data_IF_599776963826
#
_entry.id   IF_599776963826
#
_cell.length_a   1.000
_cell.length_b   1.000
_cell.length_c   1.000
_cell.angle_alpha   90.00
_cell.angle_beta   90.00
_cell.angle_gamma   90.00
#
_symmetry.space_group_name_H-M   'P 1'
#
loop_
_entity.id
_entity.type
_entity.pdbx_description
1 polymer ?
#
# COMPACT_ATOMS: atom_id res chain seq x y z
N UNK A 1 0.40 23.70 39.80
CA UNK A 1 0.00 22.41 39.03
C UNK A 1 -0.79 22.12 39.31
N UNK A 2 -2.08 21.95 38.59
CA UNK A 2 -3.44 21.18 38.62
C UNK A 2 -3.61 19.92 39.06
N UNK A 3 -4.56 19.68 40.33
CA UNK A 3 -4.70 18.12 40.21
C UNK A 3 -4.95 17.45 39.44
N UNK A 4 -4.30 16.09 39.39
CA UNK A 4 -5.10 15.20 38.66
C UNK A 4 -5.98 14.55 38.64
N UNK A 5 -6.95 14.76 37.31
CA UNK A 5 -8.18 13.82 37.59
C UNK A 5 -8.07 12.71 37.83
N UNK A 6 -9.10 12.04 38.75
CA UNK A 6 -9.25 10.79 38.99
C UNK A 6 -8.74 9.55 37.63
N UNK A 7 -9.17 9.93 36.16
CA UNK A 7 -8.92 9.30 35.12
C UNK A 7 -6.99 9.41 34.85
N UNK A 8 -6.81 10.27 35.12
CA UNK A 8 -5.09 10.38 35.36
C UNK A 8 -4.19 9.80 35.99
N UNK A 9 -4.78 9.58 37.13
CA UNK A 9 -4.27 9.04 38.51
C UNK A 9 -4.53 7.58 38.15
N UNK A 10 -5.55 6.99 38.14
CA UNK A 10 -5.74 5.73 37.22
C UNK A 10 -4.39 5.42 36.47
N UNK A 11 -4.74 6.28 34.76
CA UNK A 11 -3.43 6.03 34.27
C UNK A 11 -2.01 5.80 34.37
N UNK A 12 -1.94 6.83 35.36
CA UNK A 12 -0.59 6.87 36.00
C UNK A 12 -0.08 5.75 36.81
N UNK A 13 -1.16 5.06 38.06
CA UNK A 13 -0.75 4.18 38.68
C UNK A 13 -1.13 3.21 37.96
N UNK A 14 -1.59 2.55 36.67
CA UNK A 14 -2.15 1.45 36.06
C UNK A 14 -0.61 1.17 35.08
N UNK A 15 -0.71 -0.45 35.41
CA UNK A 15 0.00 -1.15 34.31
C UNK A 15 0.05 -0.66 32.54
N UNK A 16 0.93 -0.42 31.60
CA UNK A 16 1.06 -0.28 30.75
C UNK A 16 0.52 -0.95 29.91
N UNK A 17 0.12 -2.19 29.57
CA UNK A 17 -0.46 -3.27 29.22
C UNK A 17 -2.47 -2.91 29.49
N UNK A 18 -2.14 -2.31 30.14
CA UNK A 18 -3.69 -2.18 30.52
C UNK A 18 -4.09 -0.93 29.41
N UNK A 19 -3.25 0.25 29.37
CA UNK A 19 -3.52 1.04 28.55
C UNK A 19 -3.47 0.48 27.13
N UNK A 20 -2.48 -0.11 26.70
CA UNK A 20 -3.23 -0.90 25.50
C UNK A 20 -4.39 -1.41 25.37
N UNK A 21 -4.64 -2.05 26.14
CA UNK A 21 -5.78 -2.55 25.90
C UNK A 21 -6.97 -1.76 25.83
N UNK A 22 -6.97 -0.55 26.59
CA UNK A 22 -8.32 0.48 26.90
C UNK A 22 -7.75 1.24 25.59
N UNK A 23 -6.94 1.71 25.09
CA UNK A 23 -6.78 3.21 23.67
C UNK A 23 -7.09 1.49 22.53
N UNK A 24 -6.62 0.26 22.09
CA UNK A 24 -6.99 -0.50 21.59
C UNK A 24 -8.28 -0.81 21.12
N UNK A 25 -9.14 -0.51 21.71
CA UNK A 25 -10.98 -0.35 22.08
C UNK A 25 -10.95 0.71 21.22
N UNK A 26 -10.60 2.48 21.48
CA UNK A 26 -10.90 3.37 20.53
C UNK A 26 -10.72 4.10 19.45
N UNK A 27 -11.39 4.40 18.87
CA UNK A 27 -10.54 5.42 17.68
C UNK A 27 -9.88 6.53 17.34
N UNK A 28 -8.71 6.15 16.23
CA UNK A 28 -7.73 7.10 16.52
C UNK A 28 -8.08 8.39 16.71
N UNK A 29 -9.37 8.97 16.25
CA UNK A 29 -9.76 10.27 16.21
C UNK A 29 -9.97 10.42 17.66
N UNK A 30 -10.48 9.65 18.37
CA UNK A 30 -11.07 10.06 20.07
C UNK A 30 -9.45 9.96 21.02
N UNK A 31 -8.74 8.83 20.86
CA UNK A 31 -7.01 9.39 21.19
C UNK A 31 -6.32 10.54 20.88
N UNK A 32 -6.37 10.49 19.54
CA UNK A 32 -6.46 12.55 19.38
C UNK A 32 -6.86 13.36 20.16
N UNK A 33 -8.17 13.29 20.62
CA UNK A 33 -8.80 14.56 21.37
C UNK A 33 -8.04 14.36 22.64
N UNK A 34 -8.26 13.04 23.07
CA UNK A 34 -7.83 12.48 24.85
C UNK A 34 -6.43 13.23 25.05
N UNK A 35 -5.36 12.61 24.09
CA UNK A 35 -4.58 13.65 23.94
C UNK A 35 -4.26 14.92 24.07
N UNK A 36 -5.24 16.05 24.04
CA UNK A 36 -5.51 17.54 23.92
C UNK A 36 -5.65 17.74 24.88
N UNK A 37 -6.45 16.68 26.24
CA UNK A 37 -7.16 17.47 26.95
C UNK A 37 -6.12 17.40 28.55
N UNK A 38 -5.18 17.03 28.45
CA UNK A 38 -3.80 17.32 29.25
C UNK A 38 -2.62 16.66 29.10
N UNK A 39 -1.41 17.18 29.39
CA UNK A 39 -0.48 16.70 28.76
C UNK A 39 0.05 15.65 29.91
N UNK A 40 -0.61 14.93 30.42
CA UNK A 40 -0.11 13.66 30.96
C UNK A 40 -1.03 12.41 30.06
N UNK A 41 -1.78 13.10 29.38
CA UNK A 41 -2.74 11.89 29.28
C UNK A 41 -1.93 12.40 27.69
N UNK A 42 -0.92 13.31 26.70
CA UNK A 42 -0.56 13.03 25.99
C UNK A 42 0.56 12.32 26.13
N UNK A 43 1.57 12.61 26.77
CA UNK A 43 2.92 11.24 26.97
C UNK A 43 2.18 10.04 27.23
N UNK A 44 1.41 9.44 27.89
CA UNK A 44 0.73 8.30 27.90
C UNK A 44 0.51 8.33 26.71
N UNK A 45 -0.11 8.76 25.44
CA UNK A 45 -0.62 8.36 24.83
C UNK A 45 0.44 8.81 23.46
N UNK A 46 1.75 9.50 23.46
CA UNK A 46 2.72 9.19 22.62
C UNK A 46 3.62 7.57 22.76
N UNK A 47 3.91 7.12 24.21
CA UNK A 47 4.60 6.39 24.38
C UNK A 47 3.45 5.06 23.76
N UNK A 48 2.23 5.21 24.09
CA UNK A 48 1.34 4.16 23.17
C UNK A 48 1.15 4.51 21.62
N UNK A 49 1.46 5.27 21.06
CA UNK A 49 1.38 5.49 19.61
C UNK A 49 2.92 5.11 18.98
N UNK A 50 3.88 5.07 20.02
CA UNK A 50 5.55 4.59 19.30
C UNK A 50 5.20 3.07 19.57
N UNK A 51 4.38 2.33 20.06
CA UNK A 51 4.30 0.84 19.94
C UNK A 51 3.40 0.89 19.30
N UNK A 52 2.17 1.18 19.07
CA UNK A 52 1.19 0.50 18.34
C UNK A 52 1.70 1.03 16.53
N UNK A 53 1.81 2.53 16.49
CA UNK A 53 1.83 3.20 14.79
C UNK A 53 3.45 3.23 14.75
N UNK A 54 4.42 2.31 15.20
CA UNK A 54 5.75 2.49 14.44
C UNK A 54 5.67 1.95 13.04
N UNK A 55 5.75 2.78 11.99
CA UNK A 55 6.35 2.53 10.75
C UNK A 55 7.08 1.61 10.17
N UNK A 56 8.61 1.50 11.28
CA UNK A 56 9.46 1.26 10.88
C UNK A 56 9.84 -0.52 11.14
N UNK A 57 8.97 -0.57 12.31
CA UNK A 57 8.60 -1.98 12.97
C UNK A 57 7.52 -2.35 12.29
N UNK A 58 6.83 -1.94 11.75
CA UNK A 58 5.41 -2.54 10.82
C UNK A 58 6.16 -2.84 9.53
N UNK A 59 7.38 -2.15 9.08
CA UNK A 59 7.84 -2.56 7.68
C UNK A 59 8.89 -3.26 7.29
N UNK A 60 9.64 -3.47 8.82
CA UNK A 60 10.87 -4.60 9.31
C UNK A 60 10.40 -6.11 8.65
N UNK A 61 9.15 -6.18 8.56
CA UNK A 61 8.77 -7.27 7.80
C UNK A 61 9.31 -8.10 6.50
N UNK A 62 9.48 -7.02 6.02
CA UNK A 62 9.60 -6.66 4.42
C UNK A 62 11.26 -6.55 4.09
N UNK A 63 11.25 -5.09 4.84
CA UNK A 63 12.86 -4.49 4.22
C UNK A 63 13.59 -4.75 5.58
N UNK A 64 14.51 -5.17 6.20
CA UNK A 64 15.65 -4.94 6.99
C UNK A 64 16.18 -3.39 7.29
N UNK A 65 16.21 -2.49 6.26
CA UNK A 65 16.05 -1.05 6.04
C UNK A 65 14.74 -0.25 5.70
N UNK A 66 13.81 -0.57 6.98
CA UNK A 66 12.97 0.44 6.66
C UNK A 66 13.27 1.65 6.65
N UNK A 67 14.19 2.50 7.35
CA UNK A 67 14.47 3.95 6.96
C UNK A 67 14.80 3.96 5.31
N UNK A 68 15.66 3.79 4.49
CA UNK A 68 16.09 4.17 3.24
C UNK A 68 14.90 3.39 2.92
N UNK A 69 13.60 2.47 2.90
CA UNK A 69 12.34 1.96 2.23
C UNK A 69 11.10 3.09 2.37
N UNK A 70 11.35 4.08 3.00
CA UNK A 70 10.64 5.23 3.87
C UNK A 70 10.90 6.37 2.57
N UNK A 71 12.55 6.62 2.79
CA UNK A 71 13.25 7.40 1.79
C UNK A 71 12.79 7.72 0.35
N UNK A 72 13.11 6.39 0.11
CA UNK A 72 12.84 5.50 -1.33
C UNK A 72 11.28 6.04 -1.89
N UNK A 73 10.25 5.84 -0.67
CA UNK A 73 8.94 6.52 -1.17
C UNK A 73 8.67 7.45 -1.30
N UNK A 74 9.36 8.68 -0.25
CA UNK A 74 9.27 9.86 -0.15
C UNK A 74 10.05 10.52 -1.79
N UNK A 75 10.96 9.52 -2.04
CA UNK A 75 11.82 10.15 -3.33
C UNK A 75 11.04 9.92 -4.21
N UNK A 76 9.97 8.82 -5.04
CA UNK A 76 9.48 8.67 -5.83
C UNK A 76 7.92 8.84 -5.75
N UNK A 77 7.37 10.02 -4.57
CA UNK A 77 6.03 9.92 -4.34
C UNK A 77 5.49 9.33 -4.74
N UNK A 78 5.63 7.83 -3.82
CA UNK A 78 5.14 6.56 -3.90
C UNK A 78 4.00 6.46 -2.03
N UNK A 79 3.35 5.61 -2.33
CA UNK A 79 2.56 5.35 -1.34
C UNK A 79 1.99 3.73 -0.69
N UNK A 80 2.23 3.08 0.80
CA UNK A 80 2.13 2.22 0.97
C UNK A 80 0.03 1.93 0.64
N UNK A 81 -0.39 1.09 0.32
CA UNK A 81 -2.03 1.12 -0.26
C UNK A 81 -2.41 0.07 0.47
N UNK A 82 -3.38 -0.67 0.17
CA UNK A 82 -4.26 -1.63 0.17
C UNK A 82 -4.51 -2.70 1.93
N UNK A 83 -4.48 -3.96 1.91
CA UNK A 83 -4.76 -4.23 3.24
C UNK A 83 -3.77 -3.82 4.02
N UNK A 84 -2.40 -3.78 4.32
CA UNK A 84 -1.04 -3.71 4.68
C UNK A 84 -1.47 -2.40 5.36
N UNK A 85 -1.84 -1.19 4.37
CA UNK A 85 -1.95 0.24 5.30
C UNK A 85 -3.43 0.34 6.26
N UNK A 86 -4.27 -0.40 5.96
CA UNK A 86 -5.08 -0.34 7.12
C UNK A 86 -5.05 -1.37 8.33
N UNK A 87 -4.33 -2.60 8.06
CA UNK A 87 -4.01 -3.10 8.97
C UNK A 87 -3.13 -2.14 10.19
N UNK A 88 -1.56 -1.30 9.57
CA UNK A 88 -1.79 -0.48 10.33
C UNK A 88 -2.08 0.67 10.79
N UNK A 89 -3.02 1.48 10.02
CA UNK A 89 -4.27 2.06 10.46
C UNK A 89 -5.19 1.66 11.84
N UNK A 90 -5.10 -0.15 11.61
CA UNK A 90 -6.32 -0.58 12.31
C UNK A 90 -5.59 -0.61 13.71
N UNK A 91 -3.88 -0.60 14.12
CA UNK A 91 -3.13 -0.90 14.85
C UNK A 91 -2.64 -2.46 14.98
N UNK A 92 -2.90 -2.79 14.14
CA UNK A 92 -2.41 -4.44 13.68
C UNK A 92 -1.30 -4.24 13.55
N UNK A 93 -0.41 -5.31 13.72
CA UNK A 93 0.75 -6.06 13.14
C UNK A 93 0.47 -6.32 11.58
N UNK A 94 1.41 -6.68 10.93
CA UNK A 94 1.96 -6.59 9.44
C UNK A 94 1.60 -7.89 9.00
N UNK A 95 0.51 -8.41 8.42
CA UNK A 95 0.44 -10.20 7.94
C UNK A 95 1.34 -10.51 6.60
N UNK A 96 2.72 -11.51 6.59
CA UNK A 96 3.33 -11.69 6.10
C UNK A 96 2.79 -12.69 5.02
N UNK A 97 1.30 -12.75 5.29
CA UNK A 97 0.49 -13.97 3.87
C UNK A 97 -0.03 -12.90 3.15
N UNK A 98 0.18 -11.74 3.19
CA UNK A 98 -1.00 -10.63 2.07
C UNK A 98 0.31 -10.03 1.48
N UNK A 99 -0.14 -9.31 0.61
CA UNK A 99 1.06 -8.71 -0.09
C UNK A 99 1.06 -6.96 0.45
N UNK A 100 2.17 -6.25 0.29
CA UNK A 100 2.52 -5.13 0.17
C UNK A 100 2.28 -4.33 -0.86
N UNK A 101 1.27 -3.45 -1.10
CA UNK A 101 1.20 -2.64 -2.02
C UNK A 101 1.78 -1.82 -1.98
N UNK A 102 2.53 -0.97 -2.87
CA UNK A 102 2.68 0.29 -3.10
C UNK A 102 2.55 0.97 -4.79
N UNK A 103 1.93 2.30 -4.32
CA UNK A 103 1.47 2.93 -5.74
C UNK A 103 2.45 4.24 -5.62
N UNK A 104 2.95 3.70 -7.11
CA UNK A 104 3.83 4.87 -7.47
C UNK A 104 3.15 6.07 -9.15
N UNK A 105 4.15 6.81 -9.62
CA UNK A 105 3.73 7.07 -10.68
C UNK A 105 5.20 6.28 -11.88
N UNK A 106 5.06 6.29 -12.67
CA UNK A 106 5.85 5.79 -13.66
C UNK A 106 7.19 6.14 -13.35
N UNK A 107 7.62 7.08 -13.46
CA UNK A 107 9.19 7.78 -13.02
C UNK A 107 9.78 6.97 -11.30
N UNK A 108 8.52 6.73 -10.66
CA UNK A 108 9.08 6.26 -9.62
C UNK A 108 9.76 4.61 -9.89
N UNK A 109 8.60 3.49 -10.91
CA UNK A 109 8.84 2.72 -10.44
C UNK A 109 10.23 1.74 -10.81
N UNK A 110 11.27 2.39 -11.32
CA UNK A 110 12.62 1.84 -11.33
C UNK A 110 13.48 1.97 -10.34
N UNK A 111 13.13 3.06 -9.54
CA UNK A 111 13.97 3.41 -8.16
C UNK A 111 13.44 2.29 -7.09
N UNK A 112 11.51 1.98 -7.13
CA UNK A 112 11.66 0.97 -6.33
C UNK A 112 11.79 -0.33 -6.29
N UNK A 113 11.68 -0.98 -7.60
CA UNK A 113 11.86 -1.93 -8.20
C UNK A 113 13.53 -2.64 -7.80
N UNK A 114 14.65 -1.66 -8.24
CA UNK A 114 15.92 -1.77 -7.62
C UNK A 114 16.37 -1.86 -6.25
N UNK A 115 15.07 -0.75 -5.09
CA UNK A 115 15.13 -1.21 -3.93
C UNK A 115 14.96 -2.38 -3.42
N UNK A 116 13.50 -3.33 -4.06
CA UNK A 116 13.31 -3.95 -4.00
C UNK A 116 13.81 -5.31 -3.94
N UNK A 117 14.79 -5.32 -5.12
CA UNK A 117 15.85 -6.70 -5.45
C UNK A 117 16.87 -6.65 -4.52
N UNK A 118 16.88 -5.27 -4.46
CA UNK A 118 18.40 -5.23 -3.67
C UNK A 118 18.38 -5.94 -1.84
N UNK A 119 16.85 -6.40 -1.51
CA UNK A 119 16.45 -7.01 -0.40
C UNK A 119 15.86 -8.15 -0.92
N UNK A 120 16.81 -8.76 -2.19
CA UNK A 120 16.95 -10.09 -1.96
C UNK A 120 15.07 -10.63 -2.33
N UNK A 121 14.09 -9.92 -3.42
CA UNK A 121 13.05 -10.28 -3.57
C UNK A 121 13.31 -10.51 -5.44
N UNK A 122 12.62 -11.02 -5.97
CA UNK A 122 12.71 -11.88 -7.43
C UNK A 122 11.55 -11.07 -8.21
N UNK A 123 11.59 -10.35 -8.74
CA UNK A 123 10.04 -10.14 -9.73
C UNK A 123 9.44 -11.82 -10.37
N UNK A 124 8.09 -11.76 -10.17
CA UNK A 124 7.74 -12.81 -10.53
C UNK A 124 6.78 -12.53 -11.85
N UNK A 125 7.04 -12.98 -13.07
CA UNK A 125 6.36 -13.16 -14.26
C UNK A 125 4.98 -13.24 -14.11
N UNK A 126 3.89 -12.39 -14.68
CA UNK A 126 2.22 -12.74 -14.48
C UNK A 126 2.36 -13.75 -15.96
N UNK A 127 1.59 -14.49 -16.24
CA UNK A 127 1.17 -14.87 -17.42
C UNK A 127 0.38 -13.76 -17.58
N UNK A 128 0.44 -13.49 -19.28
CA UNK A 128 -0.17 -12.05 -19.49
C UNK A 128 -1.48 -12.33 -19.69
N UNK A 129 -2.20 -11.98 -19.24
CA UNK A 129 -3.61 -11.85 -19.58
C UNK A 129 -3.86 -11.79 -20.48
N UNK A 130 -4.28 -12.33 -21.82
CA UNK A 130 -4.25 -11.59 -23.66
C UNK A 130 -5.02 -10.45 -23.24
N UNK A 131 -6.13 -10.08 -22.48
CA UNK A 131 -7.07 -8.98 -22.49
C UNK A 131 -6.49 -7.68 -21.26
N UNK A 132 -5.43 -8.01 -20.43
CA UNK A 132 -4.44 -7.05 -20.29
C UNK A 132 -3.77 -6.58 -21.09
N UNK A 133 -3.25 -5.49 -21.67
CA UNK A 133 -2.39 -4.78 -22.75
C UNK A 133 -1.64 -3.70 -21.41
N UNK A 134 -0.44 -4.23 -20.59
CA UNK A 134 0.33 -3.77 -20.30
C UNK A 134 1.29 -3.84 -20.50
N UNK A 135 1.74 -2.46 -20.69
CA UNK A 135 3.40 -2.32 -21.62
C UNK A 135 4.26 -3.19 -20.50
N UNK A 136 5.41 -3.31 -21.27
CA UNK A 136 6.49 -4.14 -20.55
C UNK A 136 7.11 -3.02 -19.71
N UNK A 137 8.34 -3.75 -18.28
CA UNK A 137 9.07 -2.76 -18.02
C UNK A 137 10.07 -1.70 -19.09
N UNK A 138 10.20 -1.75 -20.00
CA UNK A 138 11.28 -1.48 -20.92
C UNK A 138 10.33 -0.76 -21.91
N UNK A 139 9.35 -0.75 -21.92
CA UNK A 139 8.23 0.16 -22.30
C UNK A 139 7.85 0.93 -21.50
N UNK A 140 7.56 0.58 -20.34
CA UNK A 140 7.40 2.01 -19.03
C UNK A 140 8.66 2.08 -18.93
N UNK A 141 9.87 2.23 -18.85
CA UNK A 141 10.94 2.93 -18.91
C UNK A 141 11.03 3.62 -19.87
N UNK A 142 11.07 3.32 -20.65
CA UNK A 142 10.61 4.54 -22.17
C UNK A 142 9.97 5.47 -22.09
N UNK A 143 8.59 5.24 -21.40
CA UNK A 143 7.81 6.01 -20.95
C UNK A 143 8.42 7.02 -20.25
N UNK A 144 9.27 6.83 -19.26
CA UNK A 144 9.82 7.40 -18.39
C UNK A 144 10.46 9.20 -19.08
N UNK A 145 11.48 8.74 -20.50
CA UNK A 145 12.01 9.61 -20.76
C UNK A 145 11.41 10.28 -21.75
N UNK A 146 10.24 10.32 -21.86
CA UNK A 146 9.30 10.54 -23.22
C UNK A 146 8.44 11.92 -22.82
N UNK A 147 8.56 12.95 -22.81
CA UNK A 147 7.82 14.14 -22.56
C UNK A 147 6.25 14.32 -22.69
N UNK A 148 5.50 13.18 -24.02
CA UNK A 148 4.43 12.96 -24.23
C UNK A 148 4.17 12.11 -23.71
N UNK A 149 3.46 12.21 -22.54
CA UNK A 149 2.37 11.12 -21.97
C UNK A 149 0.94 10.70 -22.47
N UNK A 150 0.75 10.07 -23.08
CA UNK A 150 -0.89 10.02 -23.71
C UNK A 150 -1.05 8.81 -22.35
N UNK A 151 -2.26 9.03 -21.69
CA UNK A 151 -2.92 8.75 -20.99
C UNK A 151 -3.75 7.40 -21.32
N UNK A 152 -2.91 6.09 -21.75
CA UNK A 152 -3.29 5.10 -22.41
C UNK A 152 -3.60 3.74 -21.34
N UNK A 153 -3.10 4.01 -20.00
CA UNK A 153 -3.56 3.20 -18.98
C UNK A 153 -4.69 2.27 -19.17
N UNK A 154 -4.94 1.10 -18.44
CA UNK A 154 -6.26 0.41 -18.69
C UNK A 154 -7.26 1.06 -18.21
N UNK A 155 -8.55 1.09 -17.59
CA UNK A 155 -9.43 1.11 -16.93
C UNK A 155 -8.83 1.56 -15.62
N UNK A 156 -9.10 2.73 -14.63
CA UNK A 156 -8.94 3.64 -13.35
C UNK A 156 -7.47 4.16 -13.35
N UNK A 157 -6.90 4.12 -14.13
CA UNK A 157 -5.36 5.21 -14.58
C UNK A 157 -4.47 3.80 -13.91
N UNK A 158 -4.15 3.04 -13.87
CA UNK A 158 -3.26 1.80 -13.67
C UNK A 158 -2.41 1.34 -14.87
N UNK A 159 -1.10 1.74 -14.89
CA UNK A 159 -0.65 1.75 -16.00
C UNK A 159 0.36 -0.20 -15.99
N UNK A 160 0.58 -0.61 -15.26
CA UNK A 160 0.91 -1.66 -14.56
C UNK A 160 1.35 -2.24 -13.15
N UNK A 161 1.38 -3.46 -13.06
CA UNK A 161 1.48 -4.24 -12.10
C UNK A 161 2.94 -4.84 -11.87
N UNK A 162 3.61 -4.69 -11.12
CA UNK A 162 5.06 -5.44 -10.63
C UNK A 162 5.15 -6.30 -9.63
N UNK A 163 5.28 -7.87 -9.70
CA UNK A 163 5.28 -8.66 -8.55
C UNK A 163 6.12 -8.95 -7.77
N UNK A 164 6.51 -8.80 -7.00
CA UNK A 164 8.00 -9.39 -5.86
C UNK A 164 7.84 -10.35 -5.13
N UNK A 165 8.51 -11.69 -4.70
CA UNK A 165 8.59 -12.50 -4.18
C UNK A 165 9.77 -13.01 -3.25
N UNK A 166 9.59 -12.70 -2.17
CA UNK A 166 10.97 -13.64 -1.14
C UNK A 166 10.86 -14.72 -0.44
N UNK A 167 11.75 -15.50 -0.37
CA UNK A 167 10.73 -16.60 0.50
C UNK A 167 11.89 -16.10 1.64
N UNK A 168 10.64 -16.40 2.54
CA UNK A 168 11.51 -16.26 4.26
C UNK A 168 12.48 -17.10 4.45
N UNK A 169 13.23 -16.74 5.02
CA UNK A 169 14.73 -17.91 4.60
C UNK A 169 14.67 -18.18 6.65
N UNK A 170 14.09 -19.68 6.90
CA UNK A 170 13.59 -20.18 8.04
C UNK A 170 12.91 -21.34 8.28
N UNK A 171 12.34 -22.11 7.32
CA UNK A 171 11.82 -23.28 7.10
C UNK A 171 12.05 -23.94 6.21
N UNK A 172 12.23 -25.55 6.25
CA UNK A 172 12.51 -26.60 5.44
C UNK A 172 11.23 -27.14 4.87
N UNK A 173 10.01 -26.63 5.45
CA UNK A 173 8.90 -27.05 5.30
C UNK A 173 8.30 -26.15 3.59
N UNK A 174 7.63 -26.93 2.97
CA UNK A 174 7.07 -26.53 1.53
C UNK A 174 6.12 -25.47 1.88
N UNK A 175 5.81 -25.28 3.20
CA UNK A 175 4.81 -23.83 3.60
C UNK A 175 5.48 -22.44 4.39
N UNK A 176 6.83 -22.48 3.96
CA UNK A 176 7.71 -20.87 4.05
C UNK A 176 6.84 -20.08 3.98
N UNK A 177 6.49 -19.15 4.70
CA UNK A 177 5.34 -18.29 3.88
C UNK A 177 6.37 -17.09 2.96
N UNK A 178 6.11 -16.69 1.85
CA UNK A 178 6.88 -16.19 0.60
C UNK A 178 5.99 -14.80 0.73
N UNK A 179 6.95 -13.56 1.36
CA UNK A 179 6.60 -12.58 1.22
C UNK A 179 6.54 -11.78 0.01
N UNK A 180 5.29 -11.02 -0.14
CA UNK A 180 4.70 -10.26 -1.45
C UNK A 180 4.99 -8.78 -1.35
N UNK A 181 5.32 -7.87 -2.30
CA UNK A 181 5.43 -6.38 -2.48
C UNK A 181 4.84 -6.53 -4.24
N UNK A 182 3.70 -5.79 -4.27
CA UNK A 182 2.89 -5.29 -5.42
C UNK A 182 3.28 -4.04 -5.94
N UNK A 183 4.25 -3.52 -6.95
CA UNK A 183 4.47 -1.73 -7.18
C UNK A 183 3.46 -1.67 -8.15
N UNK A 184 2.42 -1.03 -8.10
CA UNK A 184 1.02 -0.16 -8.64
C UNK A 184 1.94 0.97 -9.63
N UNK A 185 1.85 1.03 -10.94
CA UNK A 185 2.91 1.95 -11.52
C UNK A 185 0.95 2.89 -11.55
N UNK A 186 1.19 3.94 -11.47
CA UNK A 186 0.11 4.90 -12.23
C UNK A 186 0.01 6.02 -13.16
N UNK A 187 -0.64 6.69 -13.62
CA UNK A 187 -0.50 7.92 -14.64
C UNK A 187 -0.82 9.41 -13.83
N UNK A 188 -1.84 9.27 -12.98
CA UNK A 188 -1.90 10.41 -11.63
C UNK A 188 -1.15 10.09 -10.59
N UNK A 189 -1.41 11.63 -9.50
CA UNK A 189 -1.05 11.30 -8.38
C UNK A 189 -1.39 9.73 -7.45
N UNK A 190 -0.50 9.48 -6.87
CA UNK A 190 -0.98 8.32 -5.97
C UNK A 190 -2.01 8.06 -5.26
N UNK A 191 -1.63 9.46 -4.30
CA UNK A 191 -2.60 9.90 -3.11
C UNK A 191 -4.45 9.79 -4.19
N UNK A 192 -4.23 11.24 -5.19
CA UNK A 192 -5.11 10.89 -5.65
C UNK A 192 -5.69 9.43 -5.96
N UNK A 193 -4.97 8.93 -6.78
CA UNK A 193 -5.32 7.40 -7.43
C UNK A 193 -6.25 6.88 -6.06
N UNK A 194 -5.48 6.63 -4.88
CA UNK A 194 -6.02 6.14 -4.31
C UNK A 194 -7.51 6.37 -3.55
N UNK A 195 -7.67 7.73 -3.37
CA UNK A 195 -8.56 8.63 -3.12
C UNK A 195 -9.68 7.91 -3.73
N UNK A 196 -9.65 8.40 -5.27
CA UNK A 196 -10.99 8.44 -6.30
C UNK A 196 -11.18 7.07 -7.04
N UNK A 197 -10.12 5.65 -6.88
CA UNK A 197 -10.60 4.91 -7.59
C UNK A 197 -10.73 3.64 -6.26
N UNK A 198 -10.42 3.91 -5.15
CA UNK A 198 -10.60 2.74 -4.34
C UNK A 198 -11.92 3.06 -3.37
N UNK A 199 -12.35 4.49 -3.24
CA UNK A 199 -13.23 5.13 -2.30
C UNK A 199 -14.49 5.02 -2.88
N UNK A 200 -14.13 5.44 -4.44
CA UNK A 200 -15.28 5.90 -5.31
C UNK A 200 -15.87 4.38 -5.77
N UNK A 201 -17.50 3.88 -4.76
CA UNK A 201 -17.88 2.64 -5.13
C UNK A 201 -18.47 2.63 -6.50
N UNK A 202 -17.79 2.38 -7.47
CA UNK A 202 -18.76 1.76 -8.44
C UNK A 202 -17.82 0.44 -8.75
N UNK A 203 -18.95 -0.92 -8.85
CA UNK A 203 -18.23 -1.98 -8.62
C UNK A 203 -18.12 -2.11 -10.68
N UNK A 204 -17.19 -2.77 -11.03
CA UNK A 204 -16.08 -2.49 -12.49
C UNK A 204 -17.93 -3.31 -13.39
N UNK A 205 -18.48 -1.62 -14.08
CA UNK A 205 -19.69 -1.92 -15.25
C UNK A 205 -18.84 -2.56 -16.34
N UNK A 206 -19.54 -4.14 -16.46
CA UNK A 206 -19.05 -5.37 -17.28
C UNK A 206 -19.97 -4.43 -18.74
N UNK A 207 -19.79 -3.46 -19.21
CA UNK A 207 -19.65 -3.40 -20.13
C UNK A 207 -19.18 -4.04 -21.73
N UNK A 208 -19.37 -5.03 -21.53
CA UNK A 208 -18.93 -6.07 -22.82
C UNK A 208 -18.94 -4.79 -24.12
N UNK A 209 -18.08 -4.57 -24.28
CA UNK A 209 -17.48 -3.63 -25.95
C UNK A 209 -18.34 -4.60 -26.98
N UNK A 210 -19.37 -4.67 -27.57
CA UNK A 210 -19.46 -4.89 -28.43
C UNK A 210 -18.77 -4.80 -29.91
N UNK A 211 -17.59 -5.03 -30.28
CA UNK A 211 -16.80 -4.60 -31.65
C UNK A 211 -18.11 -4.92 -32.17
N UNK A 212 -18.48 -4.18 -33.09
CA UNK A 212 -18.84 -4.00 -34.59
C UNK A 212 -17.84 -4.41 -35.84
N UNK A 213 -18.36 -5.57 -36.22
CA UNK A 213 -17.25 -6.06 -37.90
C UNK A 213 -17.57 -5.39 -38.45
N UNK A 214 -16.29 -4.91 -38.97
CA UNK A 214 -16.25 -3.93 -40.30
C UNK A 214 -16.49 -5.22 -41.60
N UNK A 215 -16.85 -6.59 -41.48
CA UNK A 215 -16.72 -7.17 -42.93
C UNK A 215 -18.26 -7.42 -43.00
N UNK A 216 -19.76 -7.17 -42.72
CA UNK A 216 -20.49 -7.15 -44.16
C UNK A 216 -20.27 -6.79 -45.13
N UNK A 217 -20.02 -7.61 -45.90
CA UNK A 217 -20.70 -7.22 -47.41
C UNK A 217 -21.82 -7.43 -47.54
N UNK A 218 -23.28 -7.37 -48.22
CA UNK A 218 -24.47 -7.68 -48.77
C UNK A 218 -24.63 -8.12 -49.96
N UNK A 219 -24.84 -9.65 -49.54
CA UNK A 219 -25.36 -10.91 -50.45
C UNK A 219 -26.53 -10.45 -51.47
N UNK A 220 -26.24 -10.03 -52.54
CA UNK A 220 -27.46 -10.06 -53.45
C UNK A 220 -28.24 -11.20 -54.46
N UNK A 221 -29.00 -11.90 -54.02
CA UNK A 221 -30.11 -12.59 -54.13
C UNK A 221 -30.05 -12.74 -55.62
N UNK A 222 -30.07 -13.66 -56.13
CA UNK A 222 -30.83 -13.81 -57.76
C UNK A 222 -31.87 -14.69 -57.42
#
# INVERSE_FOLDING_TARGET
MSPLSPFERFLASSQITLHAKLFDRMPAGDLMRLSKTSTVLREVMEIYQQKRWNIDRFLGCWFWDSGTFRATLARTGAVISGSQALRFMDRLGPSPRSDLDIITRVGGVLALTRYVESHGYTRVERPRNPNEDYPLIADVLSMTTSNNFCVGGGTDGIIDIFDFERPTSGDISRFSPVLKVQIIAVAQNPVHHLIYTYHSSKPPSTTKVQRSDPYHLPFVEL
#
